data_IF_592106560255
#
_entry.id   IF_592106560255
#
_cell.length_a   1.000
_cell.length_b   1.000
_cell.length_c   1.000
_cell.angle_alpha   90.00
_cell.angle_beta   90.00
_cell.angle_gamma   90.00
#
_symmetry.space_group_name_H-M   'P 1'
#
loop_
_entity.id
_entity.type
_entity.pdbx_description
1 polymer ?
#
# COMPACT_ATOMS: atom_id res chain seq x y z
N UNK A 1 45.65 -24.83 -38.67
CA UNK A 1 44.24 -25.08 -39.40
C UNK A 1 43.36 -25.60 -38.19
N UNK A 2 42.28 -24.69 -37.20
CA UNK A 2 40.93 -24.66 -37.05
C UNK A 2 40.61 -26.13 -35.81
N UNK A 3 40.92 -25.83 -35.07
CA UNK A 3 39.46 -25.20 -34.12
C UNK A 3 39.40 -25.67 -32.67
N UNK A 4 38.92 -24.93 -31.77
CA UNK A 4 38.20 -24.64 -30.70
C UNK A 4 38.03 -26.01 -29.56
N UNK A 5 38.23 -25.47 -28.59
CA UNK A 5 37.75 -25.49 -26.97
C UNK A 5 36.83 -26.07 -26.47
N UNK A 6 37.69 -26.22 -25.21
CA UNK A 6 36.90 -26.46 -23.69
C UNK A 6 35.33 -27.05 -23.96
N UNK A 7 35.37 -28.21 -23.38
CA UNK A 7 34.25 -28.81 -22.45
C UNK A 7 33.45 -27.95 -21.07
N UNK A 8 33.13 -26.85 -21.37
CA UNK A 8 32.73 -26.65 -19.71
C UNK A 8 31.31 -26.89 -19.66
N UNK A 9 31.23 -27.45 -18.28
CA UNK A 9 29.69 -28.17 -17.28
C UNK A 9 29.21 -26.89 -16.96
N UNK A 10 28.50 -26.32 -17.82
CA UNK A 10 27.29 -25.16 -16.81
C UNK A 10 26.26 -25.25 -17.28
N UNK A 11 25.05 -25.98 -16.90
CA UNK A 11 24.00 -25.68 -16.86
C UNK A 11 23.27 -25.77 -15.21
N UNK A 12 23.52 -25.06 -14.20
CA UNK A 12 22.59 -24.75 -13.27
C UNK A 12 21.36 -23.55 -13.86
N UNK A 13 20.42 -24.22 -14.33
CA UNK A 13 19.48 -23.16 -14.58
C UNK A 13 18.71 -23.68 -13.16
N UNK A 14 19.28 -23.17 -12.28
CA UNK A 14 18.21 -22.63 -11.36
C UNK A 14 16.91 -21.41 -11.59
N UNK A 15 15.86 -22.24 -11.88
CA UNK A 15 14.72 -21.38 -11.45
C UNK A 15 14.41 -21.03 -10.15
N UNK A 16 15.14 -19.77 -10.09
CA UNK A 16 14.60 -19.28 -9.35
C UNK A 16 12.87 -19.28 -9.29
N UNK A 17 11.99 -20.54 -9.08
CA UNK A 17 10.89 -20.04 -8.73
C UNK A 17 10.69 -19.17 -7.61
N UNK A 18 10.78 -17.74 -7.79
CA UNK A 18 10.07 -16.72 -6.70
C UNK A 18 8.59 -17.14 -6.78
N UNK A 19 8.14 -17.91 -5.84
CA UNK A 19 6.93 -18.75 -5.39
C UNK A 19 6.35 -16.54 -5.02
N UNK A 20 5.61 -16.07 -5.97
CA UNK A 20 4.85 -14.85 -6.23
C UNK A 20 3.86 -15.63 -4.62
N UNK A 21 3.83 -15.06 -3.92
CA UNK A 21 2.31 -15.04 -2.56
C UNK A 21 1.65 -14.38 -3.28
N UNK A 22 0.87 -14.79 -3.90
CA UNK A 22 -0.56 -14.03 -4.69
C UNK A 22 -1.40 -14.16 -3.08
N UNK A 23 -1.72 -12.51 -2.68
CA UNK A 23 -2.86 -12.08 -1.54
C UNK A 23 -4.49 -12.74 -2.09
N UNK A 24 -4.64 -13.48 -1.45
CA UNK A 24 -6.41 -13.85 -2.29
C UNK A 24 -7.35 -12.87 -2.25
N UNK A 25 -8.32 -13.08 -3.10
CA UNK A 25 -9.45 -12.17 -3.04
C UNK A 25 -10.48 -12.23 -2.01
N UNK A 26 -10.26 -13.09 -1.06
CA UNK A 26 -10.97 -13.67 0.06
C UNK A 26 -10.09 -12.94 1.44
N UNK A 27 -9.29 -12.61 1.21
CA UNK A 27 -8.47 -12.29 2.30
C UNK A 27 -9.01 -11.33 3.19
N UNK A 28 -9.64 -11.67 4.47
CA UNK A 28 -9.90 -10.45 5.25
C UNK A 28 -10.01 -9.24 5.99
N UNK A 29 -8.42 -9.17 5.12
CA UNK A 29 -7.91 -7.48 5.61
C UNK A 29 -7.95 -6.85 3.75
N UNK A 30 -9.01 -7.49 2.79
CA UNK A 30 -8.89 -7.22 1.68
C UNK A 30 -10.75 -6.75 2.16
N UNK A 31 -10.84 -8.01 2.35
CA UNK A 31 -12.53 -7.64 2.21
C UNK A 31 -13.33 -6.38 3.12
N UNK A 32 -12.65 -6.40 4.80
CA UNK A 32 -12.99 -5.27 5.51
C UNK A 32 -13.16 -3.96 4.95
N UNK A 33 -11.91 -3.80 3.87
CA UNK A 33 -11.35 -2.44 3.12
C UNK A 33 -12.66 -2.33 2.24
N UNK A 34 -12.93 -3.40 1.21
CA UNK A 34 -14.00 -3.31 0.28
C UNK A 34 -15.32 -3.10 0.74
N UNK A 35 -15.45 -3.87 1.94
CA UNK A 35 -16.79 -3.73 2.68
C UNK A 35 -16.92 -2.46 2.91
N UNK A 36 -15.80 -1.82 3.83
CA UNK A 36 -15.81 -0.33 4.47
C UNK A 36 -16.01 1.13 2.92
N UNK A 37 -15.68 0.51 1.97
CA UNK A 37 -15.90 1.70 1.13
C UNK A 37 -17.21 0.98 0.14
N UNK A 38 -17.30 -0.32 -0.34
CA UNK A 38 -18.83 -0.74 -0.03
C UNK A 38 -20.02 0.16 0.11
N UNK A 39 -19.64 0.33 1.56
CA UNK A 39 -20.90 0.58 2.91
C UNK A 39 -21.22 2.25 2.19
N UNK A 40 -19.52 3.15 2.34
CA UNK A 40 -19.46 4.31 2.53
C UNK A 40 -19.75 5.14 1.37
N UNK A 41 -19.26 4.36 -0.03
CA UNK A 41 -19.67 5.00 -1.37
C UNK A 41 -20.24 4.65 -2.23
N UNK A 42 -21.21 3.16 -1.75
CA UNK A 42 -22.25 2.83 -2.65
C UNK A 42 -21.13 2.41 -3.60
N UNK A 43 -20.49 1.47 -3.55
CA UNK A 43 -19.64 1.22 -4.93
C UNK A 43 -20.67 -0.47 -5.48
N UNK A 44 -20.77 0.14 -7.36
CA UNK A 44 -21.43 -1.13 -7.88
C UNK A 44 -20.36 -1.96 -8.30
N UNK A 45 -20.84 -3.36 -8.65
CA UNK A 45 -19.86 -4.38 -8.59
C UNK A 45 -18.88 -4.58 -9.76
N UNK A 46 -18.58 -3.51 -10.52
CA UNK A 46 -17.15 -3.21 -11.26
C UNK A 46 -16.34 -2.70 -10.43
N UNK A 47 -16.71 -1.43 -9.31
CA UNK A 47 -16.11 -0.86 -8.58
C UNK A 47 -15.81 -1.40 -7.82
N UNK A 48 -16.27 -2.67 -7.05
CA UNK A 48 -16.10 -3.29 -6.14
C UNK A 48 -14.69 -4.54 -6.69
N UNK A 49 -15.03 -5.34 -7.78
CA UNK A 49 -14.50 -6.15 -8.15
C UNK A 49 -12.78 -5.28 -8.61
N UNK A 50 -12.85 -4.34 -8.95
CA UNK A 50 -11.54 -3.23 -8.85
C UNK A 50 -11.13 -2.63 -7.37
N UNK A 51 -12.31 -2.59 -6.44
CA UNK A 51 -11.17 -2.26 -5.41
C UNK A 51 -10.68 -3.49 -4.45
N UNK A 52 -11.25 -4.86 -4.77
CA UNK A 52 -10.98 -6.26 -4.20
C UNK A 52 -9.15 -6.07 -4.95
N UNK A 53 -9.01 -5.58 -6.40
CA UNK A 53 -7.33 -6.08 -6.93
C UNK A 53 -6.19 -4.58 -6.00
N UNK A 54 -7.10 -3.72 -6.11
CA UNK A 54 -6.30 -2.43 -5.33
C UNK A 54 -5.81 -3.02 -4.19
N UNK A 55 -6.78 -3.42 -3.45
CA UNK A 55 -6.31 -3.92 -1.48
C UNK A 55 -5.65 -5.06 -2.12
N UNK A 56 -5.33 -6.28 -2.68
CA UNK A 56 -5.06 -7.34 -3.15
C UNK A 56 -3.19 -6.85 -3.18
N UNK A 57 -3.19 -5.72 -4.33
CA UNK A 57 -2.19 -4.92 -4.75
C UNK A 57 -1.18 -4.45 -3.27
N UNK A 58 -2.33 -3.52 -2.85
CA UNK A 58 -2.14 -3.01 -1.48
C UNK A 58 -1.18 -3.57 -0.32
N UNK A 59 -2.21 -4.98 -0.05
CA UNK A 59 -1.26 -5.80 0.95
C UNK A 59 0.06 -6.67 0.51
N UNK A 60 -0.21 -7.33 -0.63
CA UNK A 60 0.96 -7.54 -1.29
C UNK A 60 2.31 -6.82 -1.21
N UNK A 61 2.14 -5.50 -1.42
CA UNK A 61 3.23 -4.76 -1.16
C UNK A 61 3.63 -4.13 0.04
N UNK A 62 2.98 -4.63 1.16
CA UNK A 62 3.05 -4.58 2.53
C UNK A 62 3.52 -5.08 2.77
N UNK A 63 3.38 -6.54 2.42
CA UNK A 63 3.97 -7.87 2.86
C UNK A 63 5.76 -8.07 2.75
N UNK A 64 5.51 -7.52 1.14
CA UNK A 64 6.74 -7.04 0.81
C UNK A 64 8.10 -6.50 1.19
N UNK A 65 7.24 -5.54 1.77
CA UNK A 65 8.36 -4.41 2.34
C UNK A 65 8.24 -5.13 4.36
N UNK A 66 7.81 -5.97 4.87
CA UNK A 66 7.32 -6.32 6.10
C UNK A 66 8.60 -6.29 7.19
N UNK A 67 9.54 -6.93 6.02
CA UNK A 67 10.92 -7.08 6.73
C UNK A 67 11.82 -5.96 7.10
N UNK A 68 11.24 -4.82 6.48
CA UNK A 68 12.39 -3.42 6.23
C UNK A 68 11.93 -2.90 7.90
N UNK A 69 10.64 -3.03 8.70
CA UNK A 69 10.54 -2.77 9.61
C UNK A 69 11.45 -2.93 10.80
N UNK A 70 12.54 -4.12 10.71
CA UNK A 70 13.07 -4.37 11.42
C UNK A 70 14.24 -4.13 10.94
N UNK A 71 14.42 -3.92 10.20
CA UNK A 71 16.38 -4.19 9.12
C UNK A 71 16.46 -2.82 9.00
N UNK A 72 15.38 -1.67 8.36
CA UNK A 72 15.57 -0.25 7.95
C UNK A 72 13.98 0.27 8.08
N UNK A 73 13.76 0.71 9.65
CA UNK A 73 12.45 1.27 9.34
C UNK A 73 12.29 2.81 8.80
N UNK A 74 13.11 3.26 8.24
CA UNK A 74 13.20 4.45 7.99
C UNK A 74 12.62 4.20 6.24
N UNK A 75 13.40 3.37 5.65
CA UNK A 75 12.77 2.62 4.27
C UNK A 75 11.29 2.41 3.76
N UNK A 76 11.31 1.80 5.39
CA UNK A 76 9.73 0.82 5.44
C UNK A 76 8.79 1.75 5.63
N UNK A 77 9.15 2.97 7.19
CA UNK A 77 8.09 3.96 6.72
C UNK A 77 8.03 4.65 5.15
N UNK A 78 8.98 4.91 4.52
CA UNK A 78 9.11 5.86 3.25
C UNK A 78 8.08 4.91 2.62
N UNK A 79 8.23 3.66 2.05
CA UNK A 79 7.67 2.80 1.27
C UNK A 79 5.98 2.38 1.93
N UNK A 80 6.13 2.25 2.84
CA UNK A 80 4.59 2.06 3.32
C UNK A 80 3.72 3.91 3.37
N UNK A 81 4.22 5.02 3.00
CA UNK A 81 3.56 6.10 2.28
C UNK A 81 3.64 6.22 1.01
N UNK A 82 4.59 5.48 -0.08
CA UNK A 82 4.31 5.41 -1.28
C UNK A 82 3.04 4.29 -1.55
N UNK A 83 2.93 3.51 -1.08
CA UNK A 83 2.01 2.27 -0.47
C UNK A 83 0.37 3.03 -0.99
N UNK A 84 0.72 3.62 0.32
CA UNK A 84 -0.84 4.30 0.72
C UNK A 84 -1.37 5.43 -0.53
N UNK A 85 0.29 6.36 -1.16
CA UNK A 85 -0.46 7.34 -1.72
C UNK A 85 -0.46 6.95 -2.81
N UNK A 86 -0.11 5.56 -3.66
CA UNK A 86 -0.20 4.86 -4.69
C UNK A 86 -2.14 3.88 -4.96
N UNK A 87 -2.48 3.68 -3.56
CA UNK A 87 -3.14 3.20 -3.29
C UNK A 87 -4.82 4.35 -3.62
N UNK A 88 -4.13 5.07 -2.28
CA UNK A 88 -5.70 6.60 -2.73
C UNK A 88 -5.86 7.06 -3.77
N UNK A 89 -4.68 6.99 -4.70
CA UNK A 89 -4.79 7.52 -6.46
C UNK A 89 -5.70 6.57 -7.34
N UNK A 90 -5.40 4.87 -6.83
CA UNK A 90 -6.01 3.57 -7.52
C UNK A 90 -7.75 3.85 -7.09
N UNK A 91 -7.97 4.43 -6.16
CA UNK A 91 -9.37 4.32 -5.33
C UNK A 91 -9.61 5.81 -6.42
N UNK A 92 -9.45 6.70 -6.43
CA UNK A 92 -10.05 7.98 -6.54
C UNK A 92 -10.32 7.58 -8.07
N UNK A 93 -9.66 6.67 -8.93
CA UNK A 93 -9.53 6.17 -10.32
C UNK A 93 -10.80 5.67 -10.64
N UNK A 94 -11.44 5.02 -9.55
CA UNK A 94 -12.13 4.02 -10.02
C UNK A 94 -13.67 5.02 -9.69
N UNK A 95 -13.81 6.06 -8.55
CA UNK A 95 -14.93 5.88 -7.92
C UNK A 95 -14.95 7.25 -9.01
N UNK A 96 -16.94 6.95 -9.00
CA UNK A 96 -17.44 8.49 -9.66
C UNK A 96 -17.31 9.74 -9.25
N UNK A 97 -18.22 10.69 -9.81
CA UNK A 97 -17.96 12.03 -9.33
C UNK A 97 -18.51 12.65 -8.07
N UNK A 98 -19.58 11.54 -7.65
CA UNK A 98 -20.19 12.30 -6.51
C UNK A 98 -19.46 11.16 -5.78
N UNK A 99 -18.59 10.15 -6.13
CA UNK A 99 -18.40 9.47 -4.62
C UNK A 99 -17.04 10.02 -4.37
N UNK A 100 -16.86 10.19 -5.66
CA UNK A 100 -14.79 11.22 -5.84
C UNK A 100 -15.43 12.69 -4.58
N UNK A 101 -16.48 13.58 -5.11
CA UNK A 101 -16.82 14.22 -3.82
C UNK A 101 -16.65 14.11 -2.57
N UNK A 102 -17.02 13.14 -2.10
CA UNK A 102 -17.17 12.03 -0.28
C UNK A 102 -15.59 11.83 -0.29
N UNK A 103 -15.36 11.32 -1.14
CA UNK A 103 -14.08 10.48 -1.02
C UNK A 103 -12.91 12.14 -0.71
N UNK A 104 -13.12 13.30 -1.42
CA UNK A 104 -11.87 14.29 -1.06
C UNK A 104 -12.49 14.79 0.05
N UNK A 105 -13.26 14.94 0.54
CA UNK A 105 -13.83 15.85 1.89
C UNK A 105 -13.52 14.51 2.65
N UNK A 106 -13.67 13.65 2.57
CA UNK A 106 -12.83 12.51 3.80
C UNK A 106 -11.31 12.79 4.02
N UNK A 107 -10.49 12.99 2.90
CA UNK A 107 -9.24 13.21 2.85
C UNK A 107 -8.86 14.57 3.29
N UNK A 108 -9.74 15.76 2.95
CA UNK A 108 -9.67 17.10 3.83
C UNK A 108 -9.80 16.77 5.03
N UNK A 109 -10.89 15.64 5.66
CA UNK A 109 -11.09 15.20 7.05
C UNK A 109 -9.53 14.90 7.44
N UNK A 110 -9.20 13.96 6.90
CA UNK A 110 -8.10 13.22 7.47
C UNK A 110 -6.86 14.30 7.25
N UNK A 111 -6.76 14.89 6.04
CA UNK A 111 -5.04 15.84 6.47
C UNK A 111 -5.94 16.81 7.47
N UNK A 112 -6.78 17.30 8.37
CA UNK A 112 -7.08 17.52 9.01
C UNK A 112 -6.55 17.31 10.53
N UNK A 113 -6.92 16.18 10.37
CA UNK A 113 -6.04 15.06 12.20
C UNK A 113 -5.27 15.22 11.71
N UNK A 114 -4.16 15.05 10.61
CA UNK A 114 -2.84 15.38 10.38
C UNK A 114 -2.01 15.97 11.15
N UNK A 115 -2.45 17.53 10.69
CA UNK A 115 -2.72 19.10 11.06
C UNK A 115 -2.81 18.87 12.52
N UNK A 116 -3.44 18.30 13.23
CA UNK A 116 -3.93 18.71 14.69
C UNK A 116 -2.87 17.73 15.25
N UNK A 117 -2.55 16.44 14.79
CA UNK A 117 -1.56 15.28 15.62
C UNK A 117 0.00 15.85 15.35
N UNK A 118 0.24 16.67 14.32
CA UNK A 118 1.13 17.44 13.93
C UNK A 118 1.65 18.70 14.77
N UNK A 119 0.71 19.01 15.26
CA UNK A 119 0.87 20.04 16.05
C UNK A 119 1.09 19.79 17.81
N UNK A 120 0.52 18.89 17.97
CA UNK A 120 0.49 18.10 19.21
C UNK A 120 1.90 17.32 19.58
N UNK A 121 2.40 16.51 18.63
CA UNK A 121 3.47 16.00 18.52
C UNK A 121 4.71 16.93 18.73
N UNK A 122 4.75 17.83 17.99
CA UNK A 122 5.70 19.01 17.61
C UNK A 122 5.73 19.97 19.09
N UNK A 123 4.57 19.87 20.06
CA UNK A 123 4.42 20.14 21.35
C UNK A 123 5.21 19.45 21.93
N UNK A 124 5.09 18.39 22.07
CA UNK A 124 6.32 17.21 22.36
C UNK A 124 7.85 17.17 21.84
N UNK A 125 7.98 18.06 21.47
CA UNK A 125 9.87 17.79 20.69
C UNK A 125 9.86 17.15 19.93
N UNK A 126 8.95 16.18 19.45
CA UNK A 126 9.28 15.48 18.20
C UNK A 126 9.49 16.23 16.91
N UNK A 127 10.64 15.18 16.40
CA UNK A 127 11.07 16.03 15.14
C UNK A 127 9.97 15.07 14.19
N UNK A 128 10.30 15.58 12.76
CA UNK A 128 9.79 14.96 11.29
C UNK A 128 9.72 13.69 11.51
N UNK A 129 10.97 12.86 11.43
CA UNK A 129 11.27 11.48 11.55
C UNK A 129 10.24 11.18 12.37
N UNK A 130 10.38 11.05 13.57
CA UNK A 130 9.55 10.39 14.94
C UNK A 130 8.23 10.70 14.77
N UNK A 131 7.90 11.79 13.65
CA UNK A 131 5.97 11.93 13.97
C UNK A 131 5.77 10.88 12.60
N UNK A 132 6.49 10.31 11.97
CA UNK A 132 6.47 9.57 10.69
C UNK A 132 5.59 8.78 10.70
N UNK A 133 5.89 8.17 11.60
CA UNK A 133 4.60 6.56 11.88
C UNK A 133 3.12 7.18 12.35
N UNK A 134 3.10 8.32 13.26
CA UNK A 134 1.59 8.72 13.99
C UNK A 134 0.93 9.29 12.79
N UNK A 135 1.80 10.14 11.97
CA UNK A 135 0.98 10.31 10.56
C UNK A 135 0.60 9.46 9.65
N UNK A 136 0.84 8.62 9.61
CA UNK A 136 0.85 7.00 8.65
C UNK A 136 -0.48 6.67 9.88
N UNK A 137 -0.02 6.16 10.93
CA UNK A 137 -1.35 5.58 11.23
C UNK A 137 -2.73 6.27 11.48
N UNK A 138 -2.88 7.72 11.19
CA UNK A 138 -3.89 8.68 10.91
C UNK A 138 -4.50 8.42 9.27
N UNK A 139 -3.46 7.88 8.50
CA UNK A 139 -3.41 7.81 6.87
C UNK A 139 -3.80 6.40 6.55
N UNK A 140 -3.73 5.50 7.52
CA UNK A 140 -4.27 4.44 7.45
C UNK A 140 -5.89 4.01 7.83
N UNK A 141 -6.07 4.92 8.61
CA UNK A 141 -7.85 5.05 8.97
C UNK A 141 -8.53 4.83 7.38
N UNK A 142 -7.71 5.34 6.23
CA UNK A 142 -8.69 5.40 5.15
C UNK A 142 -8.50 3.67 4.78
N UNK A 143 -8.29 2.67 4.96
CA UNK A 143 -7.75 1.19 4.33
C UNK A 143 -8.04 0.68 5.65
#
# INVERSE_FOLDING_TARGET
>A
MKKLLLIIPLMFFTLALFAQHEVSATDPAVLQVVEKYTAKYQLDEQQVAKMVRIQQRRLKNLNEIAELQHSDNAKYLQKRKAINTGTEVSIKMILYKEQRMRFDAERANIRKKKAEKTAELKAKGLNPHQMTPYLLAIEDELF
#
